data_IF_348564779005
#
_entry.id   IF_348564779005
#
_cell.length_a   1.000
_cell.length_b   1.000
_cell.length_c   1.000
_cell.angle_alpha   90.00
_cell.angle_beta   90.00
_cell.angle_gamma   90.00
#
_symmetry.space_group_name_H-M   'P 1'
#
loop_
_entity.id
_entity.type
_entity.pdbx_description
1 polymer ?
#
# COMPACT_ATOMS: atom_id res chain seq x y z
N UNK A 1 -29.96 -21.82 -21.53
CA UNK A 1 -29.85 -23.04 -21.26
C UNK A 1 -29.04 -22.95 -19.76
N UNK A 2 -29.62 -23.22 -18.13
CA UNK A 2 -29.39 -23.46 -16.81
C UNK A 2 -27.81 -24.42 -17.40
N UNK A 3 -26.41 -23.64 -17.06
CA UNK A 3 -25.50 -24.73 -17.06
C UNK A 3 -25.25 -25.91 -16.06
N UNK A 4 -26.00 -26.92 -16.97
CA UNK A 4 -25.46 -28.17 -17.26
C UNK A 4 -24.13 -28.65 -15.80
N UNK A 5 -23.32 -28.01 -15.71
CA UNK A 5 -21.95 -28.39 -14.74
C UNK A 5 -22.41 -27.27 -13.86
N UNK A 6 -23.03 -26.23 -13.69
CA UNK A 6 -22.71 -25.31 -12.50
C UNK A 6 -23.68 -26.18 -11.45
N UNK A 7 -23.67 -26.29 -10.47
CA UNK A 7 -24.53 -26.38 -8.92
C UNK A 7 -24.69 -24.97 -8.02
N UNK A 8 -25.28 -24.26 -7.83
CA UNK A 8 -25.68 -23.35 -6.83
C UNK A 8 -24.28 -22.37 -7.51
N UNK A 9 -24.34 -22.23 -9.07
CA UNK A 9 -23.50 -20.73 -9.40
C UNK A 9 -21.98 -21.42 -9.84
N UNK A 10 -21.69 -22.34 -8.90
CA UNK A 10 -20.09 -22.89 -9.06
C UNK A 10 -19.54 -23.93 -9.94
N UNK A 11 -18.74 -23.79 -10.67
CA UNK A 11 -18.74 -24.52 -11.85
C UNK A 11 -17.70 -26.02 -11.34
N UNK A 12 -18.92 -27.16 -11.50
CA UNK A 12 -18.31 -28.56 -10.55
C UNK A 12 -17.05 -29.21 -11.28
N UNK A 13 -16.79 -28.89 -12.59
CA UNK A 13 -15.82 -29.62 -13.51
C UNK A 13 -14.35 -29.14 -12.87
N UNK A 14 -14.57 -28.07 -12.04
CA UNK A 14 -13.13 -28.06 -10.96
C UNK A 14 -12.82 -28.99 -10.02
N UNK A 15 -11.74 -29.60 -9.54
CA UNK A 15 -11.56 -30.09 -8.65
C UNK A 15 -11.90 -28.74 -7.34
N UNK A 16 -12.45 -28.91 -6.12
CA UNK A 16 -12.81 -27.92 -5.20
C UNK A 16 -12.17 -28.64 -3.60
N UNK A 17 -11.06 -27.69 -3.43
CA UNK A 17 -10.86 -28.51 -2.15
C UNK A 17 -11.90 -28.69 -0.91
N UNK A 18 -11.92 -29.67 -0.44
CA UNK A 18 -12.87 -29.80 0.73
C UNK A 18 -12.90 -28.52 2.40
N UNK A 19 -14.24 -28.36 2.36
CA UNK A 19 -13.88 -27.17 3.02
C UNK A 19 -14.39 -25.49 2.92
N UNK A 20 -14.37 -25.46 1.11
CA UNK A 20 -14.30 -24.11 1.05
C UNK A 20 -15.71 -24.32 -0.15
N UNK A 21 -16.23 -25.25 -0.56
CA UNK A 21 -17.61 -25.44 -1.10
C UNK A 21 -18.75 -24.72 -0.42
N UNK A 22 -19.03 -24.61 0.91
CA UNK A 22 -19.85 -24.39 1.49
C UNK A 22 -20.34 -22.60 1.01
N UNK A 23 -19.08 -21.86 1.29
CA UNK A 23 -18.56 -20.50 1.10
C UNK A 23 -18.23 -20.28 0.03
N UNK A 24 -18.28 -20.87 -1.22
CA UNK A 24 -17.82 -20.50 -2.78
C UNK A 24 -19.35 -20.35 -2.90
N UNK A 25 -20.36 -21.55 -2.75
CA UNK A 25 -21.78 -21.31 -3.02
C UNK A 25 -22.46 -20.15 -2.22
N UNK A 26 -22.25 -19.47 -1.17
CA UNK A 26 -22.45 -18.87 -0.41
C UNK A 26 -22.20 -17.47 -1.19
N UNK A 27 -20.66 -16.83 -1.67
CA UNK A 27 -20.25 -16.37 -2.58
C UNK A 27 -21.40 -16.26 -3.79
N UNK A 28 -21.74 -17.49 -4.58
CA UNK A 28 -22.43 -17.74 -5.51
C UNK A 28 -23.50 -17.14 -5.72
N UNK A 29 -24.31 -17.15 -4.40
CA UNK A 29 -25.42 -16.51 -3.89
C UNK A 29 -25.66 -15.14 -4.15
N UNK A 30 -24.44 -13.94 -4.04
CA UNK A 30 -24.41 -12.74 -4.34
C UNK A 30 -25.08 -12.41 -5.46
N UNK A 31 -26.19 -10.96 -5.56
CA UNK A 31 -27.02 -10.69 -6.14
C UNK A 31 -25.90 -10.37 -7.61
N UNK A 32 -24.59 -9.81 -6.95
CA UNK A 32 -23.62 -9.39 -7.66
C UNK A 32 -23.31 -10.14 -8.84
N UNK A 33 -22.87 -11.52 -8.26
CA UNK A 33 -22.19 -12.27 -8.80
C UNK A 33 -23.07 -13.46 -9.98
N UNK A 34 -21.87 -13.09 -11.12
CA UNK A 34 -23.06 -13.92 -12.02
C UNK A 34 -22.09 -15.96 -11.68
N UNK A 35 -20.95 -16.19 -11.68
CA UNK A 35 -20.53 -16.88 -11.77
C UNK A 35 -19.03 -17.08 -10.73
N UNK A 36 -18.96 -18.33 -10.22
CA UNK A 36 -17.39 -18.79 -9.59
C UNK A 36 -16.85 -19.85 -10.11
N UNK A 37 -15.96 -19.74 -10.27
CA UNK A 37 -15.31 -20.72 -11.24
C UNK A 37 -13.73 -20.81 -10.68
N UNK A 38 -13.31 -22.39 -9.82
CA UNK A 38 -12.39 -23.03 -9.07
C UNK A 38 -11.30 -22.59 -10.22
N UNK A 39 -10.48 -22.80 -9.69
CA UNK A 39 -8.95 -22.48 -9.95
C UNK A 39 -8.11 -23.76 -9.99
N UNK A 40 -6.66 -23.50 -9.92
CA UNK A 40 -5.82 -24.32 -9.84
C UNK A 40 -5.85 -24.65 -7.83
N UNK A 41 -5.18 -25.69 -7.80
CA UNK A 41 -5.19 -26.30 -6.17
C UNK A 41 -3.65 -26.27 -6.01
N UNK A 42 -2.83 -25.29 -5.19
CA UNK A 42 -1.29 -25.58 -4.69
C UNK A 42 -1.40 -25.88 -3.35
N UNK A 43 -0.12 -27.02 -3.03
CA UNK A 43 0.13 -27.42 -1.70
C UNK A 43 0.81 -25.98 -1.13
N UNK A 44 -0.03 -25.98 0.16
CA UNK A 44 0.84 -25.11 1.14
C UNK A 44 0.41 -25.35 2.20
N UNK A 45 1.80 -25.20 2.95
CA UNK A 45 1.31 -25.35 4.65
C UNK A 45 1.14 -23.74 5.28
N UNK A 46 -0.13 -23.97 5.64
CA UNK A 46 -0.28 -22.89 5.91
C UNK A 46 -1.81 -22.63 6.49
N UNK A 47 -2.76 -22.17 7.37
CA UNK A 47 -4.20 -21.45 7.99
C UNK A 47 -4.68 -22.38 8.72
N UNK A 48 -4.82 -22.95 9.72
CA UNK A 48 -5.92 -23.85 10.73
C UNK A 48 -7.44 -24.00 9.87
N UNK A 49 -7.77 -22.94 9.18
CA UNK A 49 -9.61 -22.53 9.17
C UNK A 49 -9.45 -22.58 7.63
N UNK A 50 -10.69 -22.32 7.02
CA UNK A 50 -10.74 -22.10 5.81
C UNK A 50 -11.13 -21.07 5.63
N UNK A 51 -10.26 -20.11 4.71
CA UNK A 51 -10.76 -18.61 4.87
C UNK A 51 -10.41 -18.39 3.11
N UNK A 52 -11.46 -17.35 2.51
CA UNK A 52 -11.48 -16.27 1.44
C UNK A 52 -10.57 -15.42 1.35
N UNK A 53 -9.81 -14.89 0.87
CA UNK A 53 -9.13 -13.75 0.92
C UNK A 53 -8.93 -13.00 -0.61
N UNK A 54 -9.44 -11.62 -0.34
CA UNK A 54 -8.99 -11.35 -2.11
C UNK A 54 -8.33 -10.93 -2.24
N UNK A 55 -7.46 -10.99 -3.67
CA UNK A 55 -6.34 -10.77 -4.26
C UNK A 55 -6.38 -9.11 -5.15
N UNK A 56 -7.47 -8.89 -6.16
CA UNK A 56 -7.52 -8.12 -6.94
C UNK A 56 -8.64 -8.42 -7.93
N UNK A 57 -8.76 -7.06 -8.17
CA UNK A 57 -9.82 -6.97 -9.31
C UNK A 57 -9.47 -7.28 -10.98
N UNK A 58 -10.20 -7.92 -11.46
CA UNK A 58 -9.73 -8.38 -13.09
C UNK A 58 -10.89 -7.56 -14.12
N UNK A 59 -10.27 -7.64 -15.29
CA UNK A 59 -11.56 -7.13 -16.07
C UNK A 59 -13.15 -7.86 -16.69
N UNK A 60 -13.24 -9.01 -15.66
CA UNK A 60 -14.83 -9.72 -15.78
C UNK A 60 -15.04 -9.73 -15.00
N UNK A 61 -13.95 -9.17 -13.10
CA UNK A 61 -14.76 -9.33 -11.84
C UNK A 61 -13.72 -9.25 -10.94
N UNK A 62 -13.47 -10.44 -10.21
CA UNK A 62 -12.12 -10.02 -9.09
C UNK A 62 -11.37 -11.93 -8.83
N UNK A 63 -10.35 -11.71 -8.54
CA UNK A 63 -9.33 -13.00 -8.29
C UNK A 63 -9.45 -13.13 -6.39
N UNK A 64 -9.97 -14.22 -6.05
CA UNK A 64 -10.03 -14.67 -4.54
C UNK A 64 -8.75 -15.58 -4.79
N UNK A 65 -8.27 -16.15 -3.45
CA UNK A 65 -7.57 -17.04 -2.79
C UNK A 65 -8.56 -17.42 -1.50
N UNK A 66 -8.65 -19.02 -1.62
CA UNK A 66 -9.29 -19.99 -0.41
C UNK A 66 -8.07 -20.55 -0.12
N UNK A 67 -7.58 -20.50 1.14
CA UNK A 67 -6.51 -20.65 2.11
C UNK A 67 -7.04 -22.05 3.07
N UNK A 68 -6.58 -23.25 2.83
CA UNK A 68 -7.22 -24.44 3.77
C UNK A 68 -5.86 -25.02 4.17
N UNK A 69 -6.01 -25.66 5.59
CA UNK A 69 -4.57 -26.85 6.03
C UNK A 69 -4.45 -27.44 5.03
N UNK A 70 -3.01 -27.20 4.69
CA UNK A 70 -1.92 -28.06 3.70
C UNK A 70 -2.54 -27.32 1.92
N UNK A 71 -3.49 -26.84 1.86
CA UNK A 71 -4.00 -26.00 0.48
C UNK A 71 -4.75 -24.86 -0.04
N UNK A 72 -4.11 -24.28 -1.07
CA UNK A 72 -4.12 -22.99 -1.55
C UNK A 72 -4.96 -23.47 -2.56
N UNK A 73 -6.17 -22.37 -2.64
CA UNK A 73 -6.60 -22.44 -4.27
C UNK A 73 -7.01 -21.24 -5.11
N UNK A 74 -6.83 -21.17 -6.05
CA UNK A 74 -7.64 -19.51 -6.72
C UNK A 74 -8.90 -19.69 -7.39
N UNK A 75 -9.43 -18.57 -6.69
CA UNK A 75 -11.12 -18.76 -7.16
C UNK A 75 -11.50 -17.46 -7.93
N UNK A 76 -12.43 -17.47 -9.41
CA UNK A 76 -12.32 -16.60 -10.28
C UNK A 76 -13.96 -16.04 -9.86
N UNK A 77 -13.91 -14.65 -9.31
CA UNK A 77 -15.59 -14.52 -9.44
C UNK A 77 -15.98 -13.50 -10.79
N UNK A 78 -16.81 -14.01 -11.24
CA UNK A 78 -17.30 -13.25 -12.40
C UNK A 78 -18.68 -12.24 -11.99
N UNK A 79 -18.35 -10.69 -12.47
CA UNK A 79 -19.07 -9.87 -11.71
C UNK A 79 -18.67 -8.73 -12.52
N UNK A 80 -20.08 -8.01 -13.34
CA UNK A 80 -20.19 -6.78 -13.68
C UNK A 80 -19.82 -5.68 -12.78
N UNK A 81 -20.56 -5.82 -11.62
CA UNK A 81 -20.36 -4.71 -10.37
C UNK A 81 -19.59 -5.00 -9.21
N UNK A 82 -18.04 -5.18 -9.67
CA UNK A 82 -16.97 -5.87 -9.10
C UNK A 82 -16.75 -5.26 -7.92
N UNK A 83 -16.86 -3.78 -7.43
CA UNK A 83 -16.92 -3.46 -6.15
C UNK A 83 -18.11 -3.21 -5.19
N UNK A 84 -19.07 -3.62 -5.33
CA UNK A 84 -20.39 -3.44 -4.95
C UNK A 84 -20.50 -5.27 -4.55
N UNK A 85 -19.86 -6.21 -5.36
CA UNK A 85 -20.16 -7.50 -5.20
C UNK A 85 -18.82 -7.63 -3.94
N UNK A 86 -17.55 -7.02 -4.00
CA UNK A 86 -16.56 -7.02 -3.00
C UNK A 86 -17.22 -6.43 -1.36
N UNK A 87 -17.89 -5.08 -1.63
CA UNK A 87 -18.23 -4.86 -0.37
C UNK A 87 -19.22 -5.39 0.38
N UNK A 88 -20.48 -6.39 -0.39
CA UNK A 88 -21.58 -7.19 -0.28
C UNK A 88 -20.59 -8.29 0.58
N UNK A 89 -19.69 -8.98 -0.21
CA UNK A 89 -18.77 -10.15 0.49
C UNK A 89 -18.33 -9.89 1.63
N UNK A 90 -17.42 -8.92 1.79
CA UNK A 90 -16.95 -8.48 2.94
C UNK A 90 -17.78 -8.33 3.96
N UNK A 91 -19.00 -7.51 3.79
CA UNK A 91 -20.21 -7.43 4.98
C UNK A 91 -20.61 -9.00 5.17
N UNK A 92 -20.79 -9.94 4.49
CA UNK A 92 -21.50 -11.30 4.73
C UNK A 92 -20.23 -11.59 5.56
N UNK A 93 -18.52 -11.39 5.73
CA UNK A 93 -17.84 -11.80 6.40
C UNK A 93 -17.64 -12.85 5.68
N UNK A 94 -17.79 -13.23 4.22
CA UNK A 94 -17.31 -14.25 3.53
C UNK A 94 -16.38 -14.39 2.57
N UNK A 95 -15.87 -13.14 2.35
CA UNK A 95 -14.29 -12.70 2.13
C UNK A 95 -13.48 -11.78 3.29
N UNK A 96 -12.13 -11.92 3.18
CA UNK A 96 -11.00 -10.86 3.93
C UNK A 96 -10.46 -10.04 2.76
N UNK A 97 -10.64 -8.67 2.93
CA UNK A 97 -9.58 -7.94 2.56
C UNK A 97 -8.14 -8.05 3.46
N UNK A 98 -7.72 -8.01 2.57
CA UNK A 98 -6.07 -8.40 3.40
C UNK A 98 -5.25 -7.09 4.09
N UNK A 99 -5.48 -7.03 5.29
CA UNK A 99 -5.00 -6.30 5.71
C UNK A 99 -5.00 -6.68 6.83
N UNK A 100 -3.80 -6.67 7.61
CA UNK A 100 -2.96 -7.48 8.64
C UNK A 100 -3.06 -9.15 8.54
N UNK A 101 -1.85 -9.72 8.27
CA UNK A 101 -1.74 -11.07 8.57
C UNK A 101 -0.15 -10.35 9.62
N UNK A 102 -0.02 -10.59 10.57
CA UNK A 102 1.28 -10.91 10.72
C UNK A 102 2.17 -12.10 10.25
N UNK A 103 2.54 -11.83 9.09
CA UNK A 103 3.69 -13.08 9.04
C UNK A 103 3.88 -11.93 7.18
N UNK A 104 4.84 -12.58 7.30
CA UNK A 104 6.33 -12.02 6.07
C UNK A 104 5.36 -11.88 4.89
N UNK A 105 5.90 -10.73 4.29
CA UNK A 105 5.51 -9.99 3.00
C UNK A 105 5.33 -10.91 1.83
N UNK A 106 4.81 -11.45 0.77
CA UNK A 106 4.47 -12.40 -0.03
C UNK A 106 5.70 -12.11 -0.95
N UNK A 107 6.48 -12.81 -0.84
CA UNK A 107 7.56 -13.07 -2.24
C UNK A 107 7.94 -11.44 -3.15
N UNK A 108 8.56 -11.32 -2.51
CA UNK A 108 9.49 -9.96 -3.16
C UNK A 108 10.59 -11.25 -4.23
N UNK A 109 10.29 -11.06 -5.42
CA UNK A 109 11.36 -11.85 -6.35
C UNK A 109 12.41 -13.22 -5.71
N UNK A 110 11.96 -14.29 -6.25
CA UNK A 110 12.58 -15.33 -6.17
C UNK A 110 14.07 -15.04 -5.83
N UNK A 111 14.34 -15.08 -5.13
CA UNK A 111 15.87 -14.88 -4.64
C UNK A 111 17.05 -16.03 -5.06
N UNK A 112 17.79 -16.36 -5.52
CA UNK A 112 18.37 -17.08 -6.35
C UNK A 112 18.65 -18.34 -5.51
N UNK A 113 18.85 -19.61 -5.75
CA UNK A 113 19.07 -20.68 -4.01
C UNK A 113 20.83 -20.50 -4.07
N UNK A 114 20.70 -20.50 -2.88
CA UNK A 114 21.75 -20.68 -2.05
C UNK A 114 21.96 -21.27 -1.18
N UNK A 115 21.87 -22.58 -1.55
CA UNK A 115 22.13 -24.05 -0.28
C UNK A 115 23.19 -23.22 0.98
N UNK A 116 22.88 -23.72 2.07
CA UNK A 116 23.44 -23.65 3.67
C UNK A 116 24.95 -22.98 3.35
N UNK A 117 25.45 -22.44 4.54
CA UNK A 117 26.74 -22.82 4.82
C UNK A 117 27.51 -21.41 5.40
N UNK A 118 27.01 -20.97 7.30
CA UNK A 118 27.73 -20.57 7.74
C UNK A 118 28.23 -18.81 7.88
N UNK A 119 28.50 -18.13 8.81
CA UNK A 119 28.83 -16.77 9.09
C UNK A 119 30.27 -16.58 8.10
N UNK A 120 30.25 -15.15 7.58
CA UNK A 120 31.62 -14.66 7.37
C UNK A 120 30.97 -13.59 5.98
N UNK A 121 31.46 -12.46 6.96
CA UNK A 121 31.05 -11.10 5.82
C UNK A 121 32.46 -10.96 4.76
N UNK A 122 31.78 -11.50 3.50
CA UNK A 122 32.95 -11.32 2.76
C UNK A 122 32.40 -10.41 1.62
N UNK A 123 33.14 -9.12 1.12
CA UNK A 123 33.21 -7.95 0.12
C UNK A 123 32.11 -8.56 -0.54
N UNK A 124 31.66 -7.85 -1.39
CA UNK A 124 30.69 -8.09 -2.88
C UNK A 124 32.19 -8.43 -3.75
N UNK A 125 32.28 -9.68 -4.29
CA UNK A 125 33.61 -9.90 -5.59
C UNK A 125 33.31 -8.94 -6.73
N UNK A 126 33.83 -8.13 -6.47
CA UNK A 126 33.44 -7.03 -7.79
C UNK A 126 33.83 -7.66 -9.22
N UNK A 127 32.88 -7.97 -10.58
CA UNK A 127 33.43 -8.52 -11.59
C UNK A 127 34.93 -8.38 -12.37
N UNK A 128 35.38 -9.67 -12.61
CA UNK A 128 36.68 -9.94 -13.46
C UNK A 128 36.84 -8.81 -14.02
N UNK A 129 37.94 -8.27 -14.03
CA UNK A 129 38.41 -7.08 -14.80
C UNK A 129 38.35 -6.99 -15.85
N UNK A 130 38.44 -8.19 -17.08
CA UNK A 130 37.79 -8.48 -18.21
C UNK A 130 36.61 -8.09 -18.26
N UNK A 131 35.56 -8.38 -17.87
CA UNK A 131 34.38 -8.56 -17.44
C UNK A 131 33.54 -6.55 -17.27
N UNK A 132 34.71 -5.90 -16.72
CA UNK A 132 34.41 -4.49 -16.90
C UNK A 132 34.93 -3.98 -18.01
N UNK A 133 36.15 -4.18 -18.52
CA UNK A 133 36.99 -3.69 -19.96
C UNK A 133 35.59 -4.18 -20.62
N UNK A 134 34.88 -5.38 -21.27
CA UNK A 134 34.14 -5.54 -22.03
C UNK A 134 33.12 -4.95 -21.89
N UNK A 135 32.45 -4.41 -20.84
CA UNK A 135 31.55 -3.92 -20.33
C UNK A 135 31.64 -2.24 -20.98
N UNK A 136 33.03 -1.45 -21.04
CA UNK A 136 33.39 -0.54 -21.07
C UNK A 136 33.49 -0.21 -22.72
N UNK A 137 33.98 -1.42 -24.02
CA UNK A 137 34.01 -1.18 -24.62
C UNK A 137 32.82 -0.90 -25.91
N UNK A 138 31.46 -1.98 -24.68
CA UNK A 138 30.22 -2.02 -25.54
C UNK A 138 29.40 -0.60 -25.26
N UNK A 139 30.30 0.27 -24.71
CA UNK A 139 29.93 1.79 -24.63
C UNK A 139 30.23 2.47 -25.73
N UNK A 140 31.10 2.81 -26.05
CA UNK A 140 32.05 3.44 -27.12
C UNK A 140 31.23 3.23 -28.88
N UNK A 141 30.60 2.28 -28.94
CA UNK A 141 29.75 2.21 -30.67
C UNK A 141 28.45 2.23 -30.37
N UNK A 142 28.11 3.14 -29.98
CA UNK A 142 26.64 3.79 -30.55
C UNK A 142 25.99 4.90 -30.36
N UNK A 143 25.89 5.94 -31.15
CA UNK A 143 25.16 6.73 -30.97
C UNK A 143 23.70 6.50 -31.30
N UNK A 144 23.07 6.08 -30.12
CA UNK A 144 21.73 5.84 -29.57
C UNK A 144 21.10 6.45 -28.04
N UNK A 145 19.73 6.97 -28.18
CA UNK A 145 19.36 7.56 -27.21
C UNK A 145 18.28 6.94 -26.19
N UNK A 146 18.84 5.82 -25.89
CA UNK A 146 18.05 5.21 -25.16
C UNK A 146 18.78 4.22 -23.69
N UNK A 147 19.72 4.83 -23.46
CA UNK A 147 20.44 4.48 -22.38
C UNK A 147 20.09 5.92 -21.20
N UNK A 148 18.98 5.83 -20.69
CA UNK A 148 18.95 6.54 -19.65
C UNK A 148 18.85 5.49 -18.20
N UNK A 149 19.65 5.28 -17.10
CA UNK A 149 19.69 4.25 -16.42
C UNK A 149 18.36 4.55 -15.28
N UNK A 150 17.82 3.63 -14.75
CA UNK A 150 17.09 3.37 -14.27
C UNK A 150 16.79 4.17 -13.02
N UNK A 151 18.21 4.64 -12.30
CA UNK A 151 18.41 5.48 -11.23
C UNK A 151 18.04 7.14 -12.06
N UNK A 152 18.40 7.33 -12.83
CA UNK A 152 18.01 8.50 -13.53
C UNK A 152 16.64 8.69 -14.06
N UNK A 153 15.66 8.02 -14.26
CA UNK A 153 14.38 8.02 -14.21
C UNK A 153 13.30 8.46 -13.09
N UNK A 154 14.08 7.87 -11.75
CA UNK A 154 13.54 8.23 -10.40
C UNK A 154 13.41 9.05 -9.98
N UNK A 155 15.08 10.03 -10.71
CA UNK A 155 15.53 11.66 -10.40
C UNK A 155 14.86 12.65 -10.98
N UNK A 156 14.06 12.56 -11.85
CA UNK A 156 13.16 13.06 -12.95
C UNK A 156 12.10 13.90 -11.77
N UNK A 157 11.85 12.99 -11.49
CA UNK A 157 10.05 13.09 -10.58
C UNK A 157 10.54 13.39 -8.92
N UNK A 158 11.80 13.43 -8.41
CA UNK A 158 12.26 14.47 -7.28
C UNK A 158 13.13 15.00 -7.75
N UNK A 159 13.58 15.70 -8.52
CA UNK A 159 14.26 16.70 -9.01
C UNK A 159 12.51 17.95 -9.20
N UNK A 160 11.76 17.55 -9.64
CA UNK A 160 10.74 18.54 -10.27
C UNK A 160 9.73 18.30 -8.61
N UNK A 161 9.71 17.44 -8.16
CA UNK A 161 9.11 17.56 -6.32
C UNK A 161 10.07 18.39 -5.62
N UNK A 162 11.40 18.87 -6.00
CA UNK A 162 12.33 19.61 -5.24
C UNK A 162 12.40 21.21 -5.71
N UNK A 163 11.83 21.37 -7.03
CA UNK A 163 12.00 22.55 -7.68
C UNK A 163 10.43 23.31 -7.25
N UNK A 164 9.42 22.60 -7.11
CA UNK A 164 8.31 22.68 -6.75
C UNK A 164 8.17 23.09 -4.79
N UNK A 165 9.05 22.69 -4.14
CA UNK A 165 9.17 22.69 -2.53
C UNK A 165 9.75 24.00 -2.55
N UNK A 166 11.07 24.08 -3.39
CA UNK A 166 11.17 25.42 -3.24
C UNK A 166 10.92 26.82 -3.25
N UNK A 167 10.34 26.54 -4.78
CA UNK A 167 9.26 27.61 -5.30
C UNK A 167 8.04 27.85 -4.10
N UNK A 168 7.44 26.98 -4.01
CA UNK A 168 6.95 27.41 -2.44
C UNK A 168 7.32 27.84 -1.25
N UNK A 169 8.51 27.94 -0.84
CA UNK A 169 8.90 28.08 0.15
C UNK A 169 9.26 29.50 -0.15
N UNK A 170 9.95 29.89 -1.46
CA UNK A 170 9.86 31.48 -1.97
C UNK A 170 9.03 32.31 -2.14
N UNK A 171 7.86 31.43 -2.75
CA UNK A 171 6.39 32.06 -2.78
C UNK A 171 6.09 32.44 -0.87
N UNK A 172 6.03 31.82 0.06
CA UNK A 172 5.75 31.58 1.17
C UNK A 172 6.32 32.66 1.65
N UNK A 173 8.52 32.81 1.67
CA UNK A 173 9.05 34.01 1.83
C UNK A 173 8.68 35.35 1.35
N UNK A 174 8.43 35.10 0.25
CA UNK A 174 8.12 36.80 -0.56
C UNK A 174 6.87 37.09 0.20
N UNK A 175 5.86 36.25 0.34
CA UNK A 175 4.62 36.91 1.05
C UNK A 175 4.50 37.06 2.40
N UNK A 176 5.23 36.19 3.40
CA UNK A 176 6.09 37.14 4.68
C UNK A 176 6.91 38.13 4.67
N UNK A 177 7.63 38.61 4.17
CA UNK A 177 8.25 39.87 3.32
C UNK A 177 7.13 40.90 3.14
N UNK A 178 6.31 40.72 2.64
CA UNK A 178 5.38 41.83 2.34
C UNK A 178 4.55 41.88 3.23
N UNK A 179 4.06 41.16 4.26
CA UNK A 179 2.86 41.26 5.02
C UNK A 179 3.87 41.53 6.08
N UNK A 180 5.69 41.32 6.53
CA UNK A 180 6.33 42.51 7.69
C UNK A 180 6.17 43.90 7.15
N UNK A 181 6.38 44.20 5.28
CA UNK A 181 6.73 45.66 5.09
C UNK A 181 5.13 46.15 5.02
N UNK A 182 4.00 45.14 5.06
CA UNK A 182 2.69 45.77 5.55
C UNK A 182 2.76 46.20 6.59
N UNK A 183 3.09 45.69 7.84
CA UNK A 183 3.05 45.60 9.19
C UNK A 183 3.73 46.33 10.10
N UNK A 184 5.05 47.23 8.54
CA UNK A 184 5.79 47.93 9.25
C UNK A 184 5.93 49.90 8.95
N UNK A 185 4.27 49.66 8.40
CA UNK A 185 3.57 51.05 7.68
C UNK A 185 2.55 51.39 8.02
N UNK A 186 2.09 50.36 9.34
CA UNK A 186 0.66 51.02 10.68
C UNK A 186 1.57 51.36 11.64
N UNK A 187 0.80 52.38 12.74
CA UNK A 187 1.25 53.15 13.65
C UNK A 187 0.82 52.10 14.86
N UNK A 188 1.55 52.27 16.02
CA UNK A 188 1.21 51.10 17.02
C UNK A 188 -0.12 51.29 18.14
N UNK A 189 -1.29 50.74 17.19
CA UNK A 189 -2.58 51.36 18.17
C UNK A 189 -2.79 49.48 18.55
N UNK A 190 -2.59 50.40 20.24
CA UNK A 190 -3.15 49.25 21.19
C UNK A 190 -3.98 48.17 21.12
N UNK A 191 -3.23 46.66 22.01
CA UNK A 191 -3.65 45.99 23.06
C UNK A 191 -4.85 45.53 22.18
N UNK A 192 -4.84 44.01 21.90
CA UNK A 192 -6.24 43.13 21.13
C UNK A 192 -6.25 42.45 22.68
N UNK A 193 -7.98 42.29 23.24
CA UNK A 193 -8.02 41.25 24.04
C UNK A 193 -7.98 40.29 23.57
N UNK A 194 -7.73 39.27 24.96
CA UNK A 194 -7.45 37.53 24.87
C UNK A 194 -8.85 36.93 24.45
N UNK A 195 -9.27 36.41 23.58
CA UNK A 195 -10.09 36.05 22.62
C UNK A 195 -9.35 34.23 22.66
N UNK A 196 -10.22 33.72 22.97
CA UNK A 196 -9.84 31.95 23.20
C UNK A 196 -9.75 31.68 22.14
N UNK A 197 -8.52 30.68 21.43
CA UNK A 197 -8.22 30.38 20.20
C UNK A 197 -9.64 29.10 19.82
N UNK A 198 -10.35 29.63 18.44
CA UNK A 198 -11.75 28.52 17.87
C UNK A 198 -11.23 27.94 17.12
N UNK A 199 -10.41 28.11 16.37
CA UNK A 199 -9.57 27.06 15.09
C UNK A 199 -8.43 26.55 16.25
N UNK A 200 -8.15 25.23 15.48
CA UNK A 200 -7.71 24.10 15.97
C UNK A 200 -5.86 24.36 15.95
N UNK A 201 -5.74 24.83 15.15
CA UNK A 201 -4.55 25.59 14.49
C UNK A 201 -3.96 26.40 15.75
N UNK A 202 -5.25 27.38 16.11
CA UNK A 202 -4.68 28.32 17.02
C UNK A 202 -4.37 27.90 18.57
N UNK A 203 -5.28 26.54 18.71
CA UNK A 203 -5.25 25.87 20.24
C UNK A 203 -3.71 25.34 20.51
N UNK A 204 -3.24 24.64 18.84
CA UNK A 204 -1.96 23.96 18.70
C UNK A 204 -0.45 25.57 19.36
N UNK A 205 -0.84 26.61 18.55
CA UNK A 205 0.25 27.43 18.73
C UNK A 205 -0.04 28.34 19.74
N UNK A 206 -1.31 28.22 20.69
CA UNK A 206 -1.04 28.96 22.08
C UNK A 206 -0.58 28.20 23.36
N UNK A 207 -0.87 26.05 22.60
CA UNK A 207 0.21 25.14 23.64
C UNK A 207 1.45 25.41 23.86
N UNK A 208 1.87 25.45 22.82
CA UNK A 208 3.55 25.66 22.17
C UNK A 208 3.96 26.65 22.66
N UNK A 209 3.11 28.18 23.24
CA UNK A 209 3.88 29.31 23.49
C UNK A 209 4.12 28.96 25.15
N UNK A 210 3.17 28.25 25.88
CA UNK A 210 3.08 27.45 27.04
C UNK A 210 4.58 27.02 26.97
N UNK A 211 4.86 27.05 27.93
CA UNK A 211 6.04 26.50 28.86
C UNK A 211 6.00 25.35 29.64
N UNK A 212 6.77 24.80 29.88
CA UNK A 212 6.98 23.30 30.35
C UNK A 212 6.23 23.51 32.12
N UNK A 213 6.56 24.59 32.60
CA UNK A 213 5.78 25.31 33.86
C UNK A 213 4.36 25.15 34.05
N UNK A 214 3.96 25.50 32.97
CA UNK A 214 2.10 25.45 32.86
C UNK A 214 2.17 24.24 33.13
N UNK A 215 2.16 23.52 32.31
CA UNK A 215 1.83 21.50 32.48
C UNK A 215 2.30 21.28 33.92
N UNK A 216 3.19 21.41 34.74
CA UNK A 216 3.92 21.18 36.02
C UNK A 216 2.49 21.81 37.10
N UNK A 217 1.86 22.88 36.63
CA UNK A 217 0.97 23.74 37.72
C UNK A 217 -0.40 22.83 37.35
N UNK A 218 -0.82 22.73 36.06
CA UNK A 218 -1.60 21.49 36.22
C UNK A 218 -1.90 20.08 36.32
N UNK A 219 -0.84 19.67 36.49
CA UNK A 219 -0.10 18.27 37.19
C UNK A 219 -0.36 18.73 38.71
N UNK A 220 -0.01 19.73 39.66
CA UNK A 220 0.00 19.83 40.94
C UNK A 220 -1.36 19.99 41.18
N UNK A 221 -2.37 20.72 40.67
CA UNK A 221 -3.22 20.80 40.79
C UNK A 221 -4.78 19.84 41.05
N UNK A 222 -4.33 19.07 40.39
CA UNK A 222 -5.09 17.47 39.92
C UNK A 222 -4.55 16.40 40.97
N UNK A 223 -3.48 16.60 41.53
CA UNK A 223 -2.97 15.93 42.86
C UNK A 223 -3.03 16.40 44.24
N UNK A 224 -3.98 17.77 44.26
CA UNK A 224 -4.24 18.24 45.39
C UNK A 224 -5.99 18.24 45.79
#
# INVERSE_FOLDING_TARGET
MPNKHRRGGVKQQHSIIPGIRKRLQKIAACPYVQAVTPGRIFSATGSQEPVVVFQYFQATGMKLIGKIPGAVQEIFVVSSQREAALNWLTAANLVLLEENRPGKPYSQKRKGRTTAGENSTEPISEASPDTLRRYMQLSDDSDSPLMVAVGDRLNGKMHDFRTKLLQEAEVQKKRERKRKSKRRRQPPNQQQPISQPTTMEQWLKAAEKQGTEYWRKIKADKES
#
